data_IF_572051620855
#
_entry.id   IF_572051620855
#
_cell.length_a   1.000
_cell.length_b   1.000
_cell.length_c   1.000
_cell.angle_alpha   90.00
_cell.angle_beta   90.00
_cell.angle_gamma   90.00
#
_symmetry.space_group_name_H-M   'P 1'
#
loop_
_entity.id
_entity.type
_entity.pdbx_description
1 polymer ?
#
# COMPACT_ATOMS: atom_id res chain seq x y z
N UNK A 1 -2.68 -26.67 19.05
CA UNK A 1 -3.77 -26.60 17.78
C UNK A 1 -3.03 -25.62 16.29
N UNK A 2 -2.27 -26.33 15.69
CA UNK A 2 -1.76 -24.54 14.78
C UNK A 2 -2.62 -23.83 13.84
N UNK A 3 -3.20 -22.69 14.01
CA UNK A 3 -4.14 -21.96 13.29
C UNK A 3 -3.93 -22.19 11.85
N UNK A 4 -4.29 -22.60 11.32
CA UNK A 4 -4.25 -22.74 9.37
C UNK A 4 -4.03 -21.22 9.54
N UNK A 5 -3.05 -20.56 8.23
CA UNK A 5 -2.92 -19.12 7.98
C UNK A 5 -4.14 -19.08 6.97
N UNK A 6 -4.94 -18.60 6.99
CA UNK A 6 -5.93 -18.02 5.50
C UNK A 6 -5.33 -17.68 4.71
N UNK A 7 -5.04 -17.89 3.68
CA UNK A 7 -4.86 -17.32 2.47
C UNK A 7 -5.61 -16.12 1.93
N UNK A 8 -5.22 -15.04 2.72
CA UNK A 8 -5.41 -14.12 2.21
C UNK A 8 -5.65 -13.35 1.19
N UNK A 9 -6.52 -13.88 0.27
CA UNK A 9 -6.36 -13.05 -1.11
C UNK A 9 -6.42 -11.85 -1.26
N UNK A 10 -5.26 -10.85 -1.49
CA UNK A 10 -5.28 -9.27 -1.35
C UNK A 10 -5.55 -9.54 -3.28
N UNK A 11 -6.19 -8.63 -3.04
CA UNK A 11 -6.73 -7.66 -4.55
C UNK A 11 -6.45 -6.34 -4.38
N UNK A 12 -5.22 -6.07 -5.34
CA UNK A 12 -4.92 -4.59 -5.82
C UNK A 12 -5.95 -3.67 -5.91
N UNK A 13 -6.24 -2.75 -5.55
CA UNK A 13 -7.41 -1.69 -6.56
C UNK A 13 -7.12 -1.75 -7.57
N UNK A 14 -8.25 -1.89 -8.16
CA UNK A 14 -8.40 -1.86 -9.80
C UNK A 14 -8.10 -0.29 -10.28
N UNK A 15 -8.11 0.50 -9.99
CA UNK A 15 -7.71 2.16 -9.85
C UNK A 15 -6.55 2.18 -10.41
N UNK A 16 -5.63 0.80 -9.77
CA UNK A 16 -3.79 0.81 -9.89
C UNK A 16 -3.26 0.17 -11.53
N UNK A 17 -4.25 -0.14 -12.23
CA UNK A 17 -4.02 -0.85 -13.64
C UNK A 17 -4.28 0.41 -14.54
N UNK A 18 -4.74 1.45 -14.29
CA UNK A 18 -5.34 2.53 -14.87
C UNK A 18 -3.42 3.61 -14.95
N UNK A 19 -3.32 3.73 -16.37
CA UNK A 19 -1.62 4.17 -16.48
C UNK A 19 -2.13 5.91 -16.44
N UNK A 20 -3.14 6.27 -15.57
CA UNK A 20 -2.72 7.58 -15.02
C UNK A 20 -2.44 7.89 -13.77
N UNK A 21 -2.27 6.37 -12.92
CA UNK A 21 -2.03 6.58 -11.68
C UNK A 21 -0.42 5.53 -12.08
N UNK A 22 0.06 5.75 -13.06
CA UNK A 22 1.42 5.06 -12.96
C UNK A 22 2.49 6.21 -12.51
N UNK A 23 2.97 6.10 -11.59
CA UNK A 23 4.19 6.81 -10.66
C UNK A 23 4.30 6.28 -9.55
N UNK A 24 4.67 7.21 -8.66
CA UNK A 24 5.67 6.94 -7.62
C UNK A 24 4.27 6.94 -6.04
N UNK A 25 3.76 6.13 -5.59
CA UNK A 25 2.76 5.70 -4.40
C UNK A 25 3.69 5.25 -3.10
N UNK A 26 3.08 5.93 -2.27
CA UNK A 26 2.66 6.14 -0.82
C UNK A 26 2.13 4.81 0.13
N UNK A 27 2.75 3.92 0.57
CA UNK A 27 1.75 3.30 1.55
C UNK A 27 1.87 3.07 3.06
N UNK A 28 1.01 3.52 3.65
CA UNK A 28 0.73 4.04 5.14
C UNK A 28 -0.04 3.32 5.86
N UNK A 29 0.54 2.83 7.20
CA UNK A 29 -0.31 2.32 8.18
C UNK A 29 -0.28 2.92 9.15
N UNK A 30 -1.63 3.10 9.20
CA UNK A 30 -2.39 4.10 10.46
C UNK A 30 -1.27 5.71 9.93
N UNK A 31 -0.62 6.33 10.71
CA UNK A 31 0.17 7.13 10.48
C UNK A 31 1.98 7.40 10.01
N UNK A 32 2.42 6.26 9.82
CA UNK A 32 3.19 5.88 9.17
C UNK A 32 3.80 5.47 7.98
N UNK A 33 4.54 5.88 7.33
CA UNK A 33 5.09 5.78 6.08
C UNK A 33 5.40 4.44 6.21
N UNK A 34 5.31 3.25 5.45
CA UNK A 34 5.72 1.97 5.36
C UNK A 34 6.38 1.38 4.16
N UNK A 35 5.94 1.79 3.24
CA UNK A 35 6.88 2.24 1.52
C UNK A 35 6.57 3.52 0.80
N UNK A 36 7.46 3.88 0.22
CA UNK A 36 7.28 5.10 -0.57
C UNK A 36 8.22 4.70 -2.32
N UNK A 37 7.67 4.39 -3.16
CA UNK A 37 8.07 3.97 -4.99
C UNK A 37 7.54 3.98 -5.49
N UNK A 38 7.69 2.86 -6.77
CA UNK A 38 6.64 2.64 -7.49
C UNK A 38 5.89 1.22 -7.33
N UNK A 39 4.82 0.88 -8.31
CA UNK A 39 3.73 -0.26 -7.89
C UNK A 39 4.62 -1.47 -7.30
N UNK A 40 5.81 -2.00 -7.53
CA UNK A 40 6.63 -3.27 -7.27
C UNK A 40 7.02 -3.14 -6.27
N UNK A 41 7.49 -2.10 -5.64
CA UNK A 41 8.25 -2.10 -4.27
C UNK A 41 6.70 -2.00 -3.63
N UNK A 42 5.56 -1.16 -3.58
CA UNK A 42 4.13 -1.35 -2.83
C UNK A 42 3.51 -2.41 -2.85
N UNK A 43 3.40 -3.00 -3.69
CA UNK A 43 2.57 -4.65 -3.77
C UNK A 43 3.02 -5.26 -3.01
N UNK A 44 4.45 -5.33 -2.79
CA UNK A 44 5.11 -6.24 -2.07
C UNK A 44 4.82 -6.01 -0.64
N UNK A 45 5.04 -4.32 0.08
CA UNK A 45 5.13 -4.37 1.23
C UNK A 45 3.39 -4.38 1.36
N UNK A 46 2.22 -3.77 0.86
CA UNK A 46 1.16 -3.97 1.15
C UNK A 46 0.58 -5.62 1.23
N UNK A 47 0.95 -6.47 0.47
CA UNK A 47 0.91 -7.99 0.68
C UNK A 47 0.86 -8.64 2.38
N UNK A 48 2.63 -8.15 2.54
CA UNK A 48 3.31 -7.92 3.97
C UNK A 48 2.23 -7.67 5.04
N UNK A 49 1.32 -6.30 5.04
CA UNK A 49 0.71 -5.66 5.85
C UNK A 49 -0.53 -6.80 5.67
N UNK A 50 -1.20 -6.98 4.73
CA UNK A 50 -2.59 -7.61 4.81
C UNK A 50 -2.21 -9.04 4.88
N UNK A 51 -1.44 -9.98 4.89
CA UNK A 51 -0.83 -10.75 5.49
C UNK A 51 -0.60 -10.76 7.22
N UNK A 52 -0.64 -9.80 7.75
CA UNK A 52 -0.85 -9.47 8.85
C UNK A 52 -2.09 -8.88 10.00
N UNK A 53 -3.31 -9.40 8.67
CA UNK A 53 -4.63 -8.11 9.44
C UNK A 53 -4.25 -6.84 9.26
N UNK A 54 -3.28 -6.42 8.81
CA UNK A 54 -3.73 -4.70 8.29
C UNK A 54 -4.10 -4.13 7.37
N UNK A 55 -5.09 -3.19 7.20
CA UNK A 55 -5.80 -2.39 6.82
C UNK A 55 -4.62 -0.95 6.26
N UNK A 56 -3.88 -1.06 5.40
CA UNK A 56 -2.81 -0.07 4.84
C UNK A 56 -3.95 1.08 4.20
N UNK A 57 -3.36 2.55 4.19
CA UNK A 57 -3.72 2.98 2.94
C UNK A 57 -2.45 3.67 2.36
N UNK A 58 -3.31 3.63 0.96
CA UNK A 58 -2.78 3.96 -0.38
C UNK A 58 -2.98 5.32 -0.94
N UNK A 59 -1.58 6.15 -0.86
CA UNK A 59 -1.84 7.58 -1.68
C UNK A 59 -1.32 7.13 -2.94
N UNK A 60 -1.53 7.53 -4.06
CA UNK A 60 -1.10 8.22 -5.50
C UNK A 60 -0.20 9.66 -5.39
N UNK A 61 1.35 9.57 -5.76
CA UNK A 61 1.94 10.99 -5.83
C UNK A 61 2.35 11.15 -7.35
N UNK A 62 1.43 12.04 -8.26
CA UNK A 62 1.76 12.59 -8.89
C UNK A 62 2.67 12.64 -9.40
N UNK A 63 3.43 14.19 -8.57
CA UNK A 63 4.50 14.39 -8.72
C UNK A 63 5.47 14.13 -7.79
N UNK A 64 6.54 14.20 -7.64
CA UNK A 64 7.93 14.24 -6.65
C UNK A 64 7.38 15.41 -5.40
N UNK A 65 7.05 16.34 -5.40
CA UNK A 65 6.94 17.34 -4.46
C UNK A 65 5.70 17.26 -3.90
N UNK A 66 5.22 16.58 -3.22
CA UNK A 66 3.98 16.17 -2.47
C UNK A 66 4.65 15.80 -0.63
N UNK A 67 3.96 16.78 -0.51
CA UNK A 67 4.05 17.29 1.37
C UNK A 67 2.91 15.56 1.92
N UNK A 68 2.78 15.16 2.95
CA UNK A 68 1.86 14.25 2.86
C UNK A 68 2.14 14.73 4.79
N UNK A 69 0.81 15.02 5.33
CA UNK A 69 0.64 15.31 6.82
C UNK A 69 -0.31 14.14 7.52
N UNK A 70 0.36 13.22 8.37
CA UNK A 70 -0.20 12.53 8.93
C UNK A 70 -1.39 13.61 9.95
N UNK A 71 -2.55 12.94 9.86
CA UNK A 71 -3.32 13.64 11.00
C UNK A 71 -2.95 12.70 12.77
N UNK A 72 -2.69 13.45 13.26
CA UNK A 72 -2.25 13.04 14.73
C UNK A 72 -3.23 12.78 16.05
#
# INVERSE_FOLDING_TARGET
>A
MRKKEKDVIVYPPKALSDPKYKGKHILLDGDKVVAVGDWKKIDKAMERLYKKGKTPSLAYVPKSDTLILPQC
#
